data_IF_696591190753
#
_entry.id   IF_696591190753
#
_cell.length_a   1.000
_cell.length_b   1.000
_cell.length_c   1.000
_cell.angle_alpha   90.00
_cell.angle_beta   90.00
_cell.angle_gamma   90.00
#
_symmetry.space_group_name_H-M   'P 1'
#
loop_
_entity.id
_entity.type
_entity.pdbx_description
1 polymer ?
#
# COMPACT_ATOMS: atom_id res chain seq x y z
N UNK A 1 -7.89 28.57 -32.46
CA UNK A 1 -7.39 29.96 -32.64
C UNK A 1 -6.42 30.24 -31.52
N UNK A 2 -4.64 30.09 -31.85
CA UNK A 2 -4.37 30.47 -33.53
C UNK A 2 -3.34 29.48 -33.34
N UNK A 3 -2.74 29.12 -34.33
CA UNK A 3 -1.05 28.99 -35.22
C UNK A 3 -0.27 28.62 -34.27
N UNK A 4 0.90 27.40 -35.10
CA UNK A 4 1.48 27.19 -34.81
C UNK A 4 2.53 28.00 -35.89
N UNK A 5 3.96 28.43 -35.60
CA UNK A 5 4.91 27.98 -36.08
C UNK A 5 6.51 27.93 -36.05
N UNK A 6 7.06 26.98 -36.54
CA UNK A 6 8.68 27.02 -36.59
C UNK A 6 9.53 27.90 -37.52
N UNK A 7 10.15 27.84 -37.56
CA UNK A 7 11.67 28.60 -38.50
C UNK A 7 12.95 28.16 -37.63
N UNK A 8 13.94 27.50 -38.12
CA UNK A 8 15.34 27.64 -38.21
C UNK A 8 15.28 28.60 -39.80
N UNK A 9 16.68 29.08 -39.86
CA UNK A 9 17.51 29.23 -40.89
C UNK A 9 18.58 30.06 -40.58
N UNK A 10 20.40 28.95 -40.88
CA UNK A 10 21.02 29.71 -40.69
C UNK A 10 21.46 30.68 -41.86
N UNK A 11 22.32 31.87 -42.07
CA UNK A 11 23.47 31.87 -43.08
C UNK A 11 24.42 32.21 -42.88
N UNK A 12 25.37 31.75 -43.35
CA UNK A 12 26.55 32.15 -43.74
C UNK A 12 27.97 32.80 -43.03
N UNK A 13 28.78 31.97 -43.25
CA UNK A 13 30.26 32.12 -42.94
C UNK A 13 31.11 32.82 -44.02
N UNK A 14 31.83 33.65 -43.80
CA UNK A 14 33.18 33.59 -44.97
C UNK A 14 34.29 34.33 -43.84
N UNK A 15 34.74 33.86 -43.18
CA UNK A 15 36.69 33.92 -43.39
C UNK A 15 37.49 35.09 -43.78
N UNK A 16 38.60 35.23 -42.72
CA UNK A 16 39.80 35.76 -43.33
C UNK A 16 40.45 36.77 -42.89
N UNK A 17 41.49 36.72 -41.75
CA UNK A 17 42.78 37.08 -41.20
C UNK A 17 43.05 38.48 -41.51
N UNK A 18 43.87 39.31 -40.67
CA UNK A 18 45.26 38.95 -40.49
C UNK A 18 45.53 40.40 -39.49
N UNK A 19 46.87 40.41 -39.66
CA UNK A 19 47.67 41.00 -38.25
C UNK A 19 47.39 42.38 -37.90
N UNK A 20 48.06 42.79 -36.77
CA UNK A 20 49.36 43.89 -36.37
C UNK A 20 48.27 45.47 -35.81
N UNK A 21 48.19 45.17 -34.27
CA UNK A 21 48.81 46.31 -33.86
C UNK A 21 48.75 46.53 -32.75
N UNK A 22 50.31 47.02 -33.21
CA UNK A 22 51.32 47.15 -31.42
C UNK A 22 51.23 47.99 -30.69
N UNK A 23 51.95 48.11 -29.26
CA UNK A 23 52.23 49.32 -28.45
C UNK A 23 51.59 50.43 -28.80
N UNK A 24 50.71 51.41 -27.16
CA UNK A 24 50.99 52.43 -26.57
C UNK A 24 50.47 52.79 -25.25
N UNK A 25 51.33 53.00 -24.43
CA UNK A 25 50.84 53.49 -23.32
C UNK A 25 49.90 52.36 -21.63
N UNK A 26 50.83 52.13 -21.03
CA UNK A 26 50.79 52.06 -19.67
C UNK A 26 50.05 52.67 -18.86
N UNK A 27 49.10 52.64 -18.29
CA UNK A 27 49.12 53.10 -16.54
C UNK A 27 49.27 52.53 -15.91
N UNK A 28 50.60 52.88 -14.97
CA UNK A 28 51.16 51.93 -14.07
C UNK A 28 50.51 52.43 -12.97
N UNK A 29 49.70 51.21 -12.50
CA UNK A 29 49.13 50.74 -11.22
C UNK A 29 50.47 49.86 -10.35
N UNK A 30 50.23 50.75 -9.14
CA UNK A 30 51.14 50.39 -8.06
C UNK A 30 50.85 51.50 -7.01
N UNK A 31 51.19 51.53 -5.48
CA UNK A 31 51.04 50.02 -5.00
C UNK A 31 49.80 50.13 -4.13
N UNK A 32 49.33 48.92 -3.65
CA UNK A 32 48.88 48.41 -2.36
C UNK A 32 48.60 46.74 -2.17
N UNK A 33 49.65 46.10 -1.89
CA UNK A 33 49.30 44.61 -1.74
C UNK A 33 48.82 44.42 -0.09
N UNK A 34 47.42 44.16 -0.55
CA UNK A 34 47.03 43.26 1.02
C UNK A 34 47.87 41.86 0.45
N UNK A 35 49.20 41.88 0.70
CA UNK A 35 49.54 40.15 0.25
C UNK A 35 48.89 40.19 2.08
N UNK A 36 47.60 39.35 1.65
CA UNK A 36 47.70 38.48 3.09
C UNK A 36 48.59 37.46 2.74
N UNK A 37 49.04 37.43 3.94
CA UNK A 37 50.26 36.44 3.88
C UNK A 37 49.65 34.86 3.59
N UNK A 38 50.67 34.29 2.41
CA UNK A 38 49.93 33.36 2.20
C UNK A 38 50.04 32.21 2.90
N UNK A 39 50.71 32.24 4.17
CA UNK A 39 50.73 31.45 5.33
C UNK A 39 49.02 31.67 6.47
N UNK A 40 48.70 32.98 6.40
CA UNK A 40 47.18 32.95 6.94
C UNK A 40 46.22 32.37 6.17
N UNK A 41 46.34 32.59 4.30
CA UNK A 41 45.21 32.20 3.63
C UNK A 41 45.39 30.58 3.66
N UNK A 42 46.60 29.68 3.68
CA UNK A 42 46.60 27.95 4.25
C UNK A 42 46.25 27.81 5.31
N UNK A 43 46.46 28.78 6.43
CA UNK A 43 45.92 28.82 8.10
C UNK A 43 44.01 28.39 7.92
N UNK A 44 43.41 29.72 7.11
CA UNK A 44 42.18 29.68 6.88
C UNK A 44 41.47 28.58 5.85
N UNK A 45 42.37 27.98 5.24
CA UNK A 45 41.56 26.89 4.49
C UNK A 45 41.78 25.83 5.43
N UNK A 46 43.07 25.43 5.79
CA UNK A 46 42.93 24.37 6.93
C UNK A 46 41.85 24.47 7.88
N UNK A 47 41.44 25.81 8.90
CA UNK A 47 40.50 26.22 9.45
C UNK A 47 39.22 25.64 9.04
N UNK A 48 39.03 25.73 7.96
CA UNK A 48 37.71 25.51 7.26
C UNK A 48 37.62 24.04 6.91
N UNK A 49 39.08 23.18 6.84
CA UNK A 49 38.75 22.03 5.93
C UNK A 49 38.75 21.31 7.41
N UNK A 50 39.09 21.01 8.95
CA UNK A 50 39.11 20.78 9.95
C UNK A 50 37.37 21.08 10.59
N UNK A 51 37.02 22.36 10.29
CA UNK A 51 35.39 22.70 10.37
C UNK A 51 34.58 21.91 9.84
N UNK A 52 34.49 21.77 7.99
CA UNK A 52 33.99 20.40 7.39
C UNK A 52 34.27 18.81 7.84
N UNK A 53 35.52 18.71 8.38
CA UNK A 53 35.81 17.46 8.60
C UNK A 53 35.00 17.46 9.98
N UNK A 54 34.98 17.70 10.56
CA UNK A 54 34.37 17.95 11.98
C UNK A 54 32.58 18.20 11.96
N UNK A 55 32.01 18.42 10.93
CA UNK A 55 30.81 18.24 10.52
C UNK A 55 30.17 17.15 9.89
N UNK A 56 31.14 16.73 9.05
CA UNK A 56 31.40 15.63 8.41
C UNK A 56 31.16 14.63 9.24
N UNK A 57 32.10 14.30 10.52
CA UNK A 57 31.71 13.43 11.80
C UNK A 57 30.31 13.34 12.04
N UNK A 58 29.93 14.39 12.46
CA UNK A 58 28.60 14.92 13.10
C UNK A 58 27.21 14.04 11.87
N UNK A 59 27.59 14.66 10.92
CA UNK A 59 26.89 13.68 10.08
C UNK A 59 26.63 12.17 9.80
N UNK A 60 27.72 11.55 10.01
CA UNK A 60 27.89 10.15 10.22
C UNK A 60 27.12 10.10 11.55
N UNK A 61 27.00 10.35 12.46
CA UNK A 61 25.74 10.62 13.95
C UNK A 61 24.36 10.29 13.52
N UNK A 62 24.36 11.53 12.80
CA UNK A 62 23.06 11.63 12.31
C UNK A 62 22.17 10.49 11.57
N UNK A 63 23.47 9.94 10.33
CA UNK A 63 22.55 9.19 9.39
C UNK A 63 22.49 7.66 10.54
N UNK A 64 23.80 7.62 11.72
CA UNK A 64 23.06 6.51 12.13
C UNK A 64 21.99 6.23 13.07
N UNK A 65 21.94 7.50 13.11
CA UNK A 65 20.26 7.49 14.12
C UNK A 65 19.01 7.83 13.18
N UNK A 66 19.05 7.77 11.89
CA UNK A 66 18.53 8.31 11.25
C UNK A 66 17.46 6.19 10.77
N UNK A 67 19.29 5.90 10.62
CA UNK A 67 19.04 3.71 9.65
C UNK A 67 18.44 3.45 11.17
N UNK A 68 18.96 4.00 12.58
CA UNK A 68 18.30 3.04 13.47
C UNK A 68 16.81 3.50 13.79
N UNK A 69 16.39 4.69 13.56
CA UNK A 69 14.71 4.81 13.56
C UNK A 69 14.10 4.26 12.57
N UNK A 70 14.78 3.91 11.23
CA UNK A 70 14.06 3.53 10.08
C UNK A 70 14.04 1.86 10.05
N UNK A 71 15.05 1.22 10.63
CA UNK A 71 15.17 -0.03 11.08
C UNK A 71 13.93 -0.49 12.28
N UNK A 72 14.03 0.37 13.37
CA UNK A 72 12.98 -0.18 14.21
C UNK A 72 11.72 0.36 13.73
N UNK A 73 11.02 1.48 12.22
CA UNK A 73 10.10 1.50 11.96
C UNK A 73 9.78 0.57 10.95
N UNK A 74 10.60 -0.25 10.48
CA UNK A 74 10.16 -1.30 9.72
C UNK A 74 10.37 -2.84 10.16
N UNK A 75 10.96 -2.61 11.51
CA UNK A 75 10.66 -3.85 12.13
C UNK A 75 9.00 -4.18 12.73
N UNK A 76 8.76 -2.90 13.24
CA UNK A 76 7.46 -2.57 13.50
C UNK A 76 6.44 -2.73 12.17
N UNK A 77 6.82 -2.19 11.14
CA UNK A 77 6.16 -2.63 10.00
C UNK A 77 5.56 -4.03 9.65
N UNK A 78 7.00 -4.57 9.39
CA UNK A 78 7.04 -6.35 9.32
C UNK A 78 5.98 -6.89 10.12
N UNK A 79 5.91 -6.75 11.40
CA UNK A 79 5.02 -6.77 12.34
C UNK A 79 3.53 -6.35 12.01
N UNK A 80 3.24 -5.30 11.52
CA UNK A 80 1.71 -5.17 11.11
C UNK A 80 1.95 -5.40 9.36
N UNK A 81 2.30 -5.55 9.19
CA UNK A 81 1.94 -6.24 7.54
C UNK A 81 1.75 -7.58 7.53
N UNK A 82 2.64 -8.76 8.48
CA UNK A 82 2.00 -9.58 8.13
C UNK A 82 0.74 -10.32 8.99
N UNK A 83 -0.39 -9.04 9.47
CA UNK A 83 -1.03 -8.69 10.22
C UNK A 83 -1.67 -7.72 9.66
N UNK A 84 -1.85 -7.17 8.58
CA UNK A 84 -2.83 -5.95 8.01
C UNK A 84 -3.06 -6.18 6.19
N UNK A 85 -1.62 -7.44 5.59
CA UNK A 85 -1.77 -6.78 3.98
C UNK A 85 -3.39 -8.77 3.54
N UNK A 86 -3.43 -9.65 4.64
CA UNK A 86 -4.03 -10.41 4.70
C UNK A 86 -5.33 -10.26 4.59
N UNK A 87 -5.45 -9.49 6.58
CA UNK A 87 -6.75 -8.69 7.26
C UNK A 87 -7.43 -8.12 6.47
N UNK A 88 -6.62 -7.07 5.43
CA UNK A 88 -7.75 -5.68 5.35
C UNK A 88 -8.49 -6.08 3.78
N UNK A 89 -8.20 -6.71 2.87
CA UNK A 89 -8.67 -7.29 2.06
C UNK A 89 -10.19 -8.61 2.85
N UNK A 90 -9.51 -9.71 2.99
CA UNK A 90 -10.53 -10.48 3.60
C UNK A 90 -11.66 -9.86 4.82
N UNK A 91 -11.19 -8.66 5.13
CA UNK A 91 -12.27 -7.91 6.37
C UNK A 91 -13.67 -7.67 5.29
N UNK A 92 -13.01 -6.20 4.55
CA UNK A 92 -13.58 -5.76 3.48
C UNK A 92 -15.11 -6.89 2.94
N UNK A 93 -14.05 -8.29 2.33
CA UNK A 93 -15.31 -9.25 2.03
C UNK A 93 -16.07 -9.91 2.70
N UNK A 94 -15.72 -10.19 3.92
CA UNK A 94 -16.46 -10.45 4.80
C UNK A 94 -17.54 -10.19 5.76
N UNK A 95 -17.86 -8.82 5.17
CA UNK A 95 -18.44 -7.60 5.55
C UNK A 95 -19.45 -7.56 4.99
N UNK A 96 -19.06 -7.59 3.39
CA UNK A 96 -19.86 -7.86 2.62
C UNK A 96 -20.84 -9.38 2.20
N UNK A 97 -20.04 -10.36 3.12
CA UNK A 97 -20.85 -11.52 3.10
C UNK A 97 -21.82 -11.36 4.46
N UNK A 98 -20.86 -10.69 4.85
CA UNK A 98 -22.07 -10.96 6.03
C UNK A 98 -23.39 -10.11 5.85
N UNK A 99 -23.26 -8.70 5.25
CA UNK A 99 -25.01 -8.00 4.54
C UNK A 99 -25.49 -8.86 3.50
N UNK A 100 -24.99 -9.69 3.31
CA UNK A 100 -26.15 -10.70 2.50
C UNK A 100 -26.69 -11.99 2.94
N UNK A 101 -26.40 -12.12 4.30
CA UNK A 101 -27.38 -12.91 5.38
C UNK A 101 -28.25 -12.02 6.21
N UNK A 102 -29.33 -12.59 6.25
CA UNK A 102 -30.12 -14.31 5.36
C UNK A 102 -30.11 -14.00 4.79
N UNK A 103 -29.57 -14.95 3.93
CA UNK A 103 -30.15 -15.41 2.68
C UNK A 103 -31.82 -15.49 2.23
N UNK A 104 -32.07 -14.98 1.29
CA UNK A 104 -33.31 -14.46 1.18
C UNK A 104 -33.93 -15.25 -0.57
N UNK A 105 -33.13 -15.70 -1.88
CA UNK A 105 -33.38 -15.64 -2.75
C UNK A 105 -32.51 -16.38 -3.18
N UNK A 106 -32.53 -17.37 -4.39
CA UNK A 106 -31.63 -18.39 -5.03
C UNK A 106 -30.19 -17.56 -5.63
N UNK A 107 -30.75 -16.24 -6.19
CA UNK A 107 -29.33 -15.30 -6.52
C UNK A 107 -28.79 -14.80 -5.08
N UNK A 108 -29.00 -14.63 -4.22
CA UNK A 108 -28.30 -14.53 -2.95
C UNK A 108 -27.73 -15.78 -2.70
N UNK A 109 -27.87 -16.97 -2.67
CA UNK A 109 -27.54 -17.93 -2.20
C UNK A 109 -26.04 -18.38 -3.34
N UNK A 110 -26.62 -18.08 -4.57
CA UNK A 110 -25.64 -18.16 -5.73
C UNK A 110 -24.03 -17.48 -5.29
N UNK A 111 -24.63 -16.00 -4.90
CA UNK A 111 -23.49 -15.05 -4.19
C UNK A 111 -22.83 -15.76 -3.44
N UNK A 112 -23.19 -16.06 -2.46
CA UNK A 112 -22.46 -16.80 -1.06
C UNK A 112 -21.79 -17.40 -1.59
N UNK A 113 -22.65 -18.88 -2.17
CA UNK A 113 -21.57 -19.96 -2.51
C UNK A 113 -20.67 -19.62 -2.81
N UNK A 114 -20.78 -18.55 -4.32
CA UNK A 114 -19.45 -18.53 -5.15
C UNK A 114 -18.13 -17.71 -4.39
N UNK A 115 -18.68 -16.78 -3.36
CA UNK A 115 -17.59 -16.08 -2.79
C UNK A 115 -17.06 -17.19 -1.25
N UNK A 116 -17.82 -18.43 -0.92
CA UNK A 116 -17.05 -18.78 -0.18
C UNK A 116 -16.63 -20.03 -0.58
N UNK A 117 -17.02 -20.64 -1.48
CA UNK A 117 -15.99 -22.15 -2.89
C UNK A 117 -14.50 -21.26 -3.33
N UNK A 118 -14.60 -20.11 -3.63
CA UNK A 118 -13.05 -19.54 -3.94
C UNK A 118 -12.20 -18.54 -2.56
N UNK A 119 -12.25 -18.84 -1.41
CA UNK A 119 -12.00 -18.03 -0.23
C UNK A 119 -12.30 -18.85 0.71
N UNK A 120 -11.08 -19.49 0.99
CA UNK A 120 -11.52 -20.70 2.37
C UNK A 120 -11.15 -19.48 3.77
N UNK A 121 -10.01 -18.99 3.70
CA UNK A 121 -10.14 -18.31 4.79
C UNK A 121 -11.64 -17.29 5.30
N UNK A 122 -12.07 -16.43 4.41
CA UNK A 122 -13.09 -16.43 4.21
C UNK A 122 -14.17 -17.55 4.89
N UNK A 123 -14.81 -18.44 4.45
CA UNK A 123 -15.51 -19.71 4.74
C UNK A 123 -15.19 -19.78 6.57
N UNK A 124 -14.19 -20.25 7.05
CA UNK A 124 -13.28 -20.60 7.95
C UNK A 124 -13.27 -19.19 9.08
N UNK A 125 -14.01 -18.14 8.46
CA UNK A 125 -14.13 -17.04 9.60
C UNK A 125 -15.39 -16.83 9.61
N UNK A 126 -16.74 -17.32 8.65
CA UNK A 126 -18.12 -17.15 8.97
C UNK A 126 -18.06 -18.40 9.84
N UNK A 127 -17.44 -19.42 9.58
CA UNK A 127 -17.81 -20.86 10.41
C UNK A 127 -17.43 -20.38 11.82
N UNK A 128 -16.10 -19.91 11.92
CA UNK A 128 -16.21 -19.75 13.06
C UNK A 128 -17.28 -18.32 14.18
N UNK A 129 -17.54 -17.05 13.20
CA UNK A 129 -18.54 -16.63 13.53
C UNK A 129 -19.79 -17.14 13.88
N UNK A 130 -20.31 -18.40 12.75
CA UNK A 130 -21.61 -18.89 13.41
C UNK A 130 -21.14 -20.01 14.67
N UNK A 131 -20.21 -20.99 14.51
CA UNK A 131 -20.06 -21.19 16.00
C UNK A 131 -19.81 -20.32 17.32
N UNK A 132 -19.52 -18.92 17.27
CA UNK A 132 -20.02 -18.19 18.85
C UNK A 132 -22.00 -18.40 18.92
N UNK A 133 -22.36 -18.39 17.70
CA UNK A 133 -24.15 -18.24 17.82
C UNK A 133 -24.37 -19.58 18.53
N UNK A 134 -24.32 -19.96 19.91
CA UNK A 134 -24.13 -21.03 20.38
C UNK A 134 -25.74 -20.76 21.47
N UNK A 135 -26.31 -22.02 21.70
CA UNK A 135 -27.68 -21.79 22.96
C UNK A 135 -27.14 -23.31 23.91
N UNK A 136 -28.15 -23.19 24.85
CA UNK A 136 -28.34 -24.24 25.92
C UNK A 136 -27.86 -26.05 25.59
N UNK A 137 -28.75 -26.19 24.52
CA UNK A 137 -28.46 -27.30 23.62
C UNK A 137 -28.55 -27.07 22.22
N UNK A 138 -27.72 -28.19 21.09
CA UNK A 138 -27.84 -28.37 19.91
C UNK A 138 -28.40 -27.80 19.38
N UNK A 139 -29.74 -28.31 19.64
CA UNK A 139 -31.17 -27.80 19.14
C UNK A 139 -31.63 -26.22 18.73
N UNK A 140 -30.94 -25.68 20.03
CA UNK A 140 -31.15 -24.01 20.08
C UNK A 140 -30.01 -23.52 19.40
N UNK A 141 -28.86 -23.98 19.94
CA UNK A 141 -27.70 -23.37 18.61
C UNK A 141 -27.93 -23.68 16.44
N UNK A 142 -27.98 -24.50 16.20
CA UNK A 142 -29.15 -25.02 15.18
C UNK A 142 -30.08 -24.00 14.71
N UNK A 143 -31.18 -23.75 15.46
CA UNK A 143 -31.98 -22.96 15.10
C UNK A 143 -31.82 -21.22 15.21
N UNK A 144 -31.10 -21.22 15.94
CA UNK A 144 -30.21 -19.76 16.00
C UNK A 144 -29.27 -19.05 14.87
N UNK A 145 -28.69 -20.31 14.51
CA UNK A 145 -27.85 -20.28 13.60
C UNK A 145 -28.55 -19.84 12.44
N UNK A 146 -29.91 -21.30 12.05
CA UNK A 146 -30.45 -20.84 10.62
C UNK A 146 -31.32 -19.65 10.12
N UNK A 147 -31.37 -19.12 11.46
CA UNK A 147 -32.16 -17.74 11.88
C UNK A 147 -31.27 -16.88 11.04
N UNK A 148 -29.81 -16.70 11.29
CA UNK A 148 -28.91 -16.35 10.65
C UNK A 148 -28.73 -16.04 9.35
N UNK A 149 -28.88 -17.56 8.73
CA UNK A 149 -28.56 -18.27 7.58
C UNK A 149 -29.29 -17.51 6.13
N UNK A 150 -30.82 -18.33 6.69
CA UNK A 150 -31.64 -18.09 5.68
C UNK A 150 -32.94 -17.54 6.59
N UNK A 151 -33.87 -16.79 5.63
CA UNK A 151 -35.01 -16.20 5.60
C UNK A 151 -36.18 -17.62 5.80
N UNK A 152 -36.92 -17.34 6.58
CA UNK A 152 -38.17 -17.93 6.83
C UNK A 152 -38.71 -18.58 5.21
N UNK A 153 -39.13 -17.62 4.47
CA UNK A 153 -39.53 -17.30 3.07
C UNK A 153 -39.00 -18.21 2.72
N UNK A 154 -37.65 -18.02 1.98
CA UNK A 154 -36.84 -19.05 0.80
C UNK A 154 -36.41 -20.08 2.27
N UNK A 155 -36.75 -20.57 3.07
CA UNK A 155 -36.27 -21.80 3.30
C UNK A 155 -37.69 -22.71 3.37
N UNK A 156 -38.31 -22.00 3.24
CA UNK A 156 -39.98 -23.42 2.72
C UNK A 156 -39.61 -23.74 1.12
N UNK A 157 -38.91 -23.50 0.66
CA UNK A 157 -38.61 -23.89 -0.69
C UNK A 157 -37.64 -25.08 -0.75
N UNK A 158 -36.95 -25.18 0.55
CA UNK A 158 -36.12 -26.01 0.88
C UNK A 158 -37.04 -27.73 1.85
N UNK A 159 -36.36 -28.97 0.94
CA UNK A 159 -36.30 -30.27 2.11
C UNK A 159 -34.87 -30.89 2.76
N UNK A 160 -34.85 -31.30 3.41
CA UNK A 160 -33.61 -31.77 3.76
C UNK A 160 -32.51 -32.74 2.48
N UNK A 161 -33.22 -33.75 2.45
CA UNK A 161 -33.03 -34.72 0.83
C UNK A 161 -33.77 -33.88 -0.43
N UNK A 162 -34.28 -33.05 -0.45
CA UNK A 162 -34.79 -32.98 -2.03
C UNK A 162 -36.30 -33.22 -2.72
N UNK A 163 -36.60 -34.53 -1.99
CA UNK A 163 -37.60 -35.53 -2.46
C UNK A 163 -38.85 -35.11 -2.79
N UNK A 164 -39.73 -34.00 -1.68
CA UNK A 164 -40.68 -34.14 -1.04
C UNK A 164 -41.13 -32.62 -2.16
N UNK A 165 -42.34 -32.76 -3.07
CA UNK A 165 -42.86 -31.72 -3.72
C UNK A 165 -42.05 -30.97 -4.46
N UNK A 166 -40.53 -31.29 -5.54
CA UNK A 166 -39.69 -30.11 -6.28
C UNK A 166 -38.97 -29.71 -5.24
N UNK A 167 -39.07 -29.60 -4.20
CA UNK A 167 -38.02 -29.13 -3.77
C UNK A 167 -36.69 -29.10 -3.42
N UNK A 168 -35.84 -28.06 -3.00
CA UNK A 168 -34.41 -27.78 -3.50
C UNK A 168 -33.99 -28.68 -1.83
N UNK A 169 -32.59 -28.98 -2.22
CA UNK A 169 -32.24 -30.63 -1.36
C UNK A 169 -31.31 -29.28 -0.67
N UNK A 170 -31.66 -29.09 0.69
CA UNK A 170 -30.46 -28.10 1.34
C UNK A 170 -29.14 -29.20 2.09
N UNK A 171 -28.81 -29.96 2.02
CA UNK A 171 -28.09 -30.58 2.78
C UNK A 171 -27.07 -30.68 1.27
N UNK A 172 -27.46 -30.33 0.09
CA UNK A 172 -26.29 -30.25 -0.84
C UNK A 172 -25.75 -28.74 -1.11
N UNK A 173 -26.64 -27.76 -0.43
CA UNK A 173 -26.15 -26.12 -0.22
C UNK A 173 -25.42 -26.05 0.39
N UNK A 174 -24.28 -24.91 0.48
CA UNK A 174 -23.41 -23.99 0.90
C UNK A 174 -23.85 -23.96 2.70
N UNK A 175 -24.86 -23.90 2.56
CA UNK A 175 -25.85 -23.34 4.02
C UNK A 175 -25.48 -24.36 4.98
N UNK A 176 -26.00 -25.64 4.52
CA UNK A 176 -25.66 -27.08 5.23
C UNK A 176 -24.36 -27.21 5.67
N UNK A 177 -23.24 -27.41 4.85
CA UNK A 177 -21.88 -27.08 4.98
C UNK A 177 -21.73 -26.18 6.29
N UNK A 178 -21.94 -25.02 6.22
CA UNK A 178 -21.72 -24.45 7.08
C UNK A 178 -22.69 -24.20 8.94
N UNK A 179 -23.51 -24.81 8.60
CA UNK A 179 -24.18 -25.66 9.79
C UNK A 179 -23.74 -26.73 10.44
N UNK A 180 -23.29 -27.93 9.88
CA UNK A 180 -22.43 -28.58 10.09
C UNK A 180 -21.25 -28.69 10.83
N UNK A 181 -20.41 -27.51 10.52
CA UNK A 181 -19.27 -27.36 10.82
C UNK A 181 -18.50 -26.36 12.00
N UNK A 182 -20.21 -25.44 12.60
CA UNK A 182 -20.26 -24.52 13.69
C UNK A 182 -20.84 -25.12 14.51
N UNK A 183 -20.95 -26.61 14.44
CA UNK A 183 -21.61 -27.01 15.69
C UNK A 183 -20.19 -28.45 16.57
#
# INVERSE_FOLDING_TARGET
>A
MKHFDRTTINHDSIIGSASDVNADSVETINPNLIQEDPAEVQKQIIRQLVTLNARSKEHGEYLHTIMMILNDMQERQKISTDQLSATSSSSHEFEKIYETLPVSSEESLNILQNALTNNDTLYNKTVKMLSLIGGGDVKESVRRILRKLITNEYAKTFSYTGHKNSKNAFNKTILSSLLIMSN
#
